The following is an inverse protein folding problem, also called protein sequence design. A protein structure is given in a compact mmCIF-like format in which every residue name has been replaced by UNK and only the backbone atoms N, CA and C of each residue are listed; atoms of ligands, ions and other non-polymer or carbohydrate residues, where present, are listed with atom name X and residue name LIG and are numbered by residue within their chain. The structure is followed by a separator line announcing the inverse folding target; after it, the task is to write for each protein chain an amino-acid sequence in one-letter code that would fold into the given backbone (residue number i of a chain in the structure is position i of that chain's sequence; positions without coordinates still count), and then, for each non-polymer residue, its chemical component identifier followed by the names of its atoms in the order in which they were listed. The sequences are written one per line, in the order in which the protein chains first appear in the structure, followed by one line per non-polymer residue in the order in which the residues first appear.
data_IF_400417065420
#
_entry.id   IF_400417065420
#
_cell.length_a   1.000
_cell.length_b   1.000
_cell.length_c   1.000
_cell.angle_alpha   90.00
_cell.angle_beta   90.00
_cell.angle_gamma   90.00
#
_symmetry.space_group_name_H-M   'P 1'
#
loop_
_entity.id
_entity.type
_entity.pdbx_description
1 polymer ?
#
# COMPACT_ATOMS: atom_id res chain seq x y z
N UNK A 1 -7.07 -11.15 25.48
CA UNK A 1 -7.56 -10.41 24.39
C UNK A 1 -6.42 -9.69 23.53
N UNK A 2 -6.47 -9.85 22.28
CA UNK A 2 -5.85 -8.66 21.39
C UNK A 2 -6.27 -8.64 20.22
N UNK A 3 -6.75 -6.98 20.07
CA UNK A 3 -7.60 -6.90 18.68
C UNK A 3 -6.06 -6.15 17.68
N UNK A 4 -6.26 -6.38 16.72
CA UNK A 4 -5.32 -5.62 15.02
C UNK A 4 -6.10 -5.00 14.26
N UNK A 5 -5.67 -4.04 13.56
CA UNK A 5 -5.96 -3.09 12.72
C UNK A 5 -4.87 -3.52 11.49
N UNK A 6 -4.80 -3.25 10.66
CA UNK A 6 -4.14 -3.34 9.64
C UNK A 6 -3.71 -1.92 9.32
N UNK A 7 -2.87 -0.94 9.08
CA UNK A 7 -3.08 0.45 8.89
C UNK A 7 -2.01 1.18 7.56
N UNK A 8 -2.35 0.40 6.37
CA UNK A 8 -1.51 0.80 5.27
C UNK A 8 -2.56 2.69 4.92
N UNK A 9 -1.35 3.27 4.95
CA UNK A 9 -1.39 4.55 4.45
C UNK A 9 -1.51 4.78 2.64
N UNK A 10 -3.02 5.40 2.33
CA UNK A 10 -2.83 5.52 0.91
C UNK A 10 -1.90 5.85 0.17
N UNK A 11 -1.08 6.89 0.70
CA UNK A 11 0.01 7.30 -0.46
C UNK A 11 0.79 6.02 -0.39
N UNK A 12 1.13 5.39 0.54
CA UNK A 12 2.37 4.14 0.62
C UNK A 12 1.40 2.74 -0.77
N UNK A 13 0.15 2.77 -1.03
CA UNK A 13 -0.56 1.85 -1.45
C UNK A 13 -0.92 2.23 -2.83
N UNK A 14 -1.32 3.00 -3.04
CA UNK A 14 -1.70 4.02 -3.93
C UNK A 14 -0.74 4.51 -5.07
N UNK A 15 -1.69 5.31 -5.70
CA UNK A 15 -0.79 5.92 -7.26
C UNK A 15 0.14 6.95 -6.94
N UNK A 16 0.28 7.77 -5.11
CA UNK A 16 0.72 8.93 -5.29
C UNK A 16 2.34 8.84 -5.66
N UNK A 17 2.91 10.03 -5.96
CA UNK A 17 4.61 10.37 -6.17
C UNK A 17 5.42 10.77 -4.85
N UNK A 18 4.73 11.14 -3.97
CA UNK A 18 5.33 12.13 -2.93
C UNK A 18 4.86 12.06 -1.75
N UNK A 19 5.78 11.93 -0.38
CA UNK A 19 4.92 11.57 0.88
C UNK A 19 6.32 12.69 1.33
N UNK A 20 5.50 13.83 2.46
CA UNK A 20 4.11 14.56 2.46
C UNK A 20 3.63 15.05 1.31
N UNK A 21 2.27 15.28 1.03
CA UNK A 21 2.16 14.97 -0.39
C UNK A 21 0.47 15.01 -0.67
N UNK A 22 -0.19 15.11 -1.81
CA UNK A 22 -1.87 14.88 -2.41
C UNK A 22 -1.49 13.80 -2.66
N UNK A 23 -2.78 12.52 -2.45
CA UNK A 23 -2.87 11.28 -2.87
C UNK A 23 -4.40 11.66 -3.44
N UNK A 24 -5.16 11.50 -4.09
CA UNK A 24 -6.49 11.34 -4.51
C UNK A 24 -7.71 12.24 -4.10
N UNK A 25 -6.47 14.23 -4.18
CA UNK A 25 -7.43 14.67 -3.69
C UNK A 25 -7.11 15.39 -2.28
N UNK A 26 -6.88 14.20 -1.39
CA UNK A 26 -6.29 14.59 0.27
C UNK A 26 -4.96 14.66 0.03
N UNK A 27 -4.85 15.60 1.35
CA UNK A 27 -3.29 15.89 1.66
C UNK A 27 -3.07 14.74 3.01
N UNK A 28 -1.79 14.37 2.65
CA UNK A 28 -0.81 13.20 3.87
C UNK A 28 0.09 13.83 4.07
N UNK A 29 0.15 13.97 5.30
CA UNK A 29 1.27 14.43 6.40
C UNK A 29 1.80 13.32 7.61
N UNK A 30 2.45 13.29 7.93
CA UNK A 30 3.04 12.47 9.86
C UNK A 30 1.37 12.81 10.37
N UNK A 31 1.09 13.90 10.20
CA UNK A 31 -0.68 14.47 11.31
C UNK A 31 -1.47 13.83 10.88
N UNK A 32 -1.78 13.85 9.13
CA UNK A 32 -2.82 12.84 8.65
C UNK A 32 -2.91 11.78 9.08
N UNK A 33 -1.65 11.00 9.06
CA UNK A 33 -0.99 9.18 9.54
C UNK A 33 -1.73 9.50 10.77
N UNK A 34 -1.27 10.35 11.84
CA UNK A 34 -1.74 9.72 13.63
C UNK A 34 -3.09 9.92 13.49
N UNK A 35 -3.44 10.66 12.72
CA UNK A 35 -5.34 11.15 12.99
C UNK A 35 -5.91 9.31 12.49
N UNK A 36 -5.26 9.19 11.59
CA UNK A 36 -5.87 7.94 10.93
C UNK A 36 -5.99 6.37 12.48
N UNK A 37 -4.28 6.47 12.85
CA UNK A 37 -3.85 5.60 13.30
C UNK A 37 -4.66 5.22 14.94
N UNK A 38 -4.57 6.83 15.36
CA UNK A 38 -5.78 6.88 16.26
C UNK A 38 -6.80 6.34 16.16
N UNK A 39 -7.88 6.87 14.87
CA UNK A 39 -9.42 6.30 15.05
C UNK A 39 -9.14 4.72 14.64
N UNK A 40 -8.41 4.27 13.95
CA UNK A 40 -8.04 2.80 13.86
C UNK A 40 -8.05 1.73 15.51
N UNK A 41 -7.40 2.56 16.04
CA UNK A 41 -7.06 1.78 17.60
C UNK A 41 -7.76 2.34 18.68
N UNK A 42 -8.70 3.35 18.55
CA UNK A 42 -9.78 3.85 19.16
C UNK A 42 -10.20 2.76 20.30
N UNK A 43 -10.76 1.45 19.79
CA UNK A 43 -11.23 0.58 20.31
C UNK A 43 -10.09 -0.16 21.23
N UNK A 44 -8.86 -0.50 20.84
CA UNK A 44 -8.11 -1.15 21.92
C UNK A 44 -7.22 -0.03 22.98
N UNK A 45 -7.33 1.17 22.55
CA UNK A 45 -7.18 2.30 23.37
C UNK A 45 -8.67 2.69 24.56
N UNK A 46 -9.72 2.53 23.83
CA UNK A 46 -10.90 2.96 24.85
C UNK A 46 -11.15 2.09 25.65
N UNK A 47 -10.87 0.38 25.58
CA UNK A 47 -10.33 -0.80 26.13
C UNK A 47 -9.50 -1.37 27.04
N UNK A 48 -8.48 -0.22 26.58
CA UNK A 48 -6.84 -0.38 27.76
C UNK A 48 -6.65 -1.78 26.78
N UNK A 49 -6.94 -2.10 25.93
CA UNK A 49 -6.13 -3.42 25.02
C UNK A 49 -5.22 -3.52 24.91
N UNK A 50 -4.10 -4.02 24.21
CA UNK A 50 -2.53 -3.87 23.65
C UNK A 50 -3.18 -3.82 22.70
N UNK A 51 -2.12 -2.35 21.80
CA UNK A 51 -2.54 -2.60 20.48
C UNK A 51 -1.48 -3.18 19.96
N UNK A 52 -2.01 -3.97 18.31
CA UNK A 52 -1.50 -4.47 18.07
C UNK A 52 -1.85 -4.13 16.32
N UNK A 53 -0.58 -3.96 15.52
CA UNK A 53 -0.88 -3.36 14.11
C UNK A 53 -0.15 -4.70 12.96
N UNK A 54 -1.44 -5.38 12.52
CA UNK A 54 -0.85 -6.81 11.69
C UNK A 54 -0.39 -6.35 10.92
N UNK A 55 -0.35 -5.39 9.89
CA UNK A 55 -0.19 -4.77 8.62
C UNK A 55 0.01 -3.59 8.32
N UNK A 56 1.01 -2.84 7.84
CA UNK A 56 1.53 -1.67 7.36
C UNK A 56 2.17 -1.88 6.27
N UNK A 57 2.60 -0.71 5.50
CA UNK A 57 4.50 -0.34 4.68
C UNK A 57 3.75 -0.27 3.28
N UNK A 58 4.82 0.34 2.71
CA UNK A 58 4.32 1.03 1.70
C UNK A 58 5.11 -0.09 0.14
N UNK A 59 4.43 0.19 -0.59
CA UNK A 59 4.39 -1.09 -1.78
C UNK A 59 5.71 -0.42 -2.72
N UNK A 60 6.61 -0.66 -3.15
CA UNK A 60 8.23 -0.48 -4.09
C UNK A 60 7.66 -0.54 -5.60
N UNK A 61 8.04 0.45 -6.17
CA UNK A 61 7.74 0.82 -7.91
C UNK A 61 9.13 0.37 -8.28
N UNK A 62 9.02 -0.18 -9.78
CA UNK A 62 10.29 -0.59 -10.38
C UNK A 62 10.88 0.37 -10.54
N UNK A 63 10.37 1.82 -10.30
CA UNK A 63 10.85 2.76 -9.95
C UNK A 63 11.67 3.79 -8.94
N UNK A 64 12.83 3.05 -8.41
CA UNK A 64 13.29 3.43 -7.32
C UNK A 64 13.69 4.68 -7.07
N UNK A 65 13.11 5.72 -7.82
CA UNK A 65 13.54 7.07 -7.91
C UNK A 65 12.70 7.40 -6.79
N UNK A 66 11.43 6.46 -6.52
CA UNK A 66 10.27 7.13 -5.75
C UNK A 66 10.66 6.48 -4.48
N UNK A 67 11.51 5.77 -4.00
CA UNK A 67 11.63 5.01 -2.58
C UNK A 67 12.11 5.88 -1.40
N UNK A 68 12.90 7.26 -1.46
CA UNK A 68 12.95 8.16 -1.00
C UNK A 68 11.79 8.96 0.03
N UNK A 69 10.79 8.83 -0.30
CA UNK A 69 9.64 9.79 -0.04
C UNK A 69 8.43 8.09 1.08
N UNK A 70 9.05 7.17 0.13
CA UNK A 70 8.63 5.61 0.60
C UNK A 70 9.05 5.45 2.26
N UNK A 71 10.53 5.45 1.94
CA UNK A 71 11.03 5.54 3.40
C UNK A 71 10.48 6.37 4.82
N UNK A 72 10.74 7.67 4.21
CA UNK A 72 9.98 8.59 4.96
C UNK A 72 9.17 8.43 5.45
N UNK A 73 7.72 7.97 4.59
CA UNK A 73 6.40 7.50 4.97
C UNK A 73 6.16 6.10 6.03
N UNK A 74 6.94 5.37 5.73
CA UNK A 74 7.31 4.47 6.77
C UNK A 74 8.24 4.54 7.97
N UNK A 75 9.13 5.34 8.19
CA UNK A 75 9.61 6.03 9.57
C UNK A 75 8.34 6.64 9.57
N UNK A 76 7.71 7.62 9.30
CA UNK A 76 6.71 8.47 10.31
C UNK A 76 5.94 7.27 10.53
N UNK A 77 5.19 6.55 10.44
CA UNK A 77 4.41 5.55 10.58
C UNK A 77 5.19 4.51 11.95
N UNK A 78 6.48 3.99 11.75
CA UNK A 78 7.09 3.63 13.34
C UNK A 78 7.26 4.12 14.02
N UNK A 79 7.55 5.76 14.20
CA UNK A 79 7.73 6.67 14.87
C UNK A 79 6.54 6.70 15.35
N UNK A 80 5.03 7.33 14.90
CA UNK A 80 3.87 7.25 15.68
C UNK A 80 3.22 5.69 16.39
N UNK A 81 3.68 4.70 16.14
CA UNK A 81 3.50 3.31 16.91
C UNK A 81 4.48 3.38 17.86
N UNK A 82 6.06 3.54 18.12
CA UNK A 82 6.40 3.71 19.50
C UNK A 82 6.40 4.92 20.27
N UNK A 83 5.59 6.04 19.90
CA UNK A 83 4.94 6.56 20.65
C UNK A 83 3.81 6.51 21.34
N UNK A 84 2.58 5.94 20.60
CA UNK A 84 1.55 5.17 20.84
C UNK A 84 1.86 3.92 21.82
N UNK A 85 3.18 3.35 21.82
CA UNK A 85 3.10 2.22 22.89
C UNK A 85 2.67 0.73 22.14
N UNK A 86 2.53 0.85 20.38
CA UNK A 86 1.81 -0.31 19.25
C UNK A 86 2.55 -0.93 19.11
N UNK A 87 2.51 -2.14 19.12
CA UNK A 87 3.29 -3.69 18.31
C UNK A 87 2.90 -3.43 17.39
N UNK A 88 3.82 -3.82 15.87
CA UNK A 88 3.54 -4.17 14.71
C UNK A 88 4.34 -5.28 13.90
N UNK A 89 3.22 -5.42 13.11
CA UNK A 89 3.92 -6.62 12.03
C UNK A 89 3.98 -5.54 10.65
N UNK A 90 5.71 -5.90 9.97
CA UNK A 90 5.70 -4.82 8.77
C UNK A 90 5.32 -6.32 7.52
N UNK A 91 4.19 -5.77 6.50
CA UNK A 91 4.14 -6.29 5.59
C UNK A 91 4.82 -5.80 4.89
N UNK A 92 6.01 -6.78 3.92
CA UNK A 92 5.96 -8.17 4.11
C UNK A 92 7.60 -8.62 4.28
N UNK A 93 8.32 -9.76 5.09
CA UNK A 93 9.79 -9.97 5.16
C UNK A 93 10.30 -10.24 3.62
N UNK A 94 9.50 -10.73 2.66
CA UNK A 94 9.80 -11.57 1.56
C UNK A 94 8.98 -11.79 0.51
N UNK A 95 8.93 -11.18 -0.54
CA UNK A 95 8.49 -11.44 -1.63
C UNK A 95 8.80 -11.82 -2.99
N UNK A 96 7.95 -11.17 -4.37
CA UNK A 96 8.93 -11.34 -5.21
C UNK A 96 9.27 -9.78 -5.99
N UNK A 97 9.48 -8.54 -4.99
CA UNK A 97 9.75 -7.40 -5.55
C UNK A 97 8.78 -6.70 -5.58
N UNK A 98 7.85 -6.30 -4.57
CA UNK A 98 6.89 -5.81 -4.60
C UNK A 98 6.69 -4.58 -3.66
N UNK A 99 6.80 -5.45 -2.49
CA UNK A 99 6.95 -4.73 -0.88
C UNK A 99 7.38 -5.02 0.14
N UNK A 100 8.01 -6.72 -0.33
CA UNK A 100 9.50 -7.52 0.89
C UNK A 100 10.43 -6.98 0.88
N UNK A 101 10.56 -6.81 2.07
CA UNK A 101 12.27 -5.99 2.41
C UNK A 101 13.50 -6.57 1.95
N UNK A 102 13.22 -8.27 1.50
CA UNK A 102 13.92 -9.26 0.99
C UNK A 102 13.17 -9.52 -0.17
N UNK A 103 13.83 -9.92 -1.59
CA UNK A 103 12.57 -10.27 -2.31
C UNK A 103 13.53 -11.55 -2.78
N UNK A 104 12.60 -12.44 -4.00
CA UNK A 104 13.10 -13.65 -4.67
C UNK A 104 14.56 -12.91 -5.85
N UNK A 105 15.12 -13.24 -6.28
CA UNK A 105 16.48 -13.13 -6.91
C UNK A 105 15.82 -13.57 -8.53
N UNK A 106 16.30 -12.71 -9.65
CA UNK A 106 15.32 -12.56 -10.43
C UNK A 106 15.42 -13.89 -11.06
N UNK A 107 16.68 -14.73 -11.09
CA UNK A 107 17.46 -15.56 -11.29
C UNK A 107 17.36 -17.03 -10.88
N UNK A 108 16.26 -17.33 -9.83
CA UNK A 108 15.97 -18.20 -8.96
C UNK A 108 14.72 -18.95 -9.40
N UNK A 109 14.59 -20.85 -9.12
CA UNK A 109 13.99 -21.34 -9.79
C UNK A 109 12.65 -21.08 -9.25
N UNK A 110 12.01 -20.51 -8.41
CA UNK A 110 10.67 -20.42 -7.95
C UNK A 110 10.38 -18.77 -9.45
N UNK A 111 11.23 -18.04 -9.28
CA UNK A 111 10.75 -16.63 -10.73
C UNK A 111 11.02 -17.32 -11.95
N UNK A 112 11.65 -18.55 -12.09
CA UNK A 112 11.48 -18.60 -13.78
C UNK A 112 10.56 -19.70 -13.80
N UNK A 113 9.59 -20.39 -12.95
CA UNK A 113 8.61 -21.30 -12.64
C UNK A 113 7.29 -20.22 -12.58
N UNK A 114 7.21 -18.88 -12.41
CA UNK A 114 5.77 -17.94 -12.34
C UNK A 114 6.30 -16.72 -13.16
N UNK A 115 7.52 -16.47 -13.95
CA UNK A 115 7.56 -15.42 -14.11
C UNK A 115 6.99 -15.13 -15.40
N UNK A 116 6.63 -15.97 -16.47
CA UNK A 116 6.02 -15.79 -17.49
C UNK A 116 4.46 -15.17 -17.00
N UNK A 117 3.76 -16.31 -15.91
CA UNK A 117 2.28 -16.14 -15.57
C UNK A 117 2.32 -15.06 -14.80
N UNK A 118 3.74 -14.07 -14.11
CA UNK A 118 3.97 -12.50 -13.45
C UNK A 118 3.96 -11.51 -14.77
N UNK A 119 4.59 -11.77 -15.40
CA UNK A 119 4.81 -11.18 -16.34
C UNK A 119 3.15 -10.55 -17.45
N UNK A 120 2.63 -11.71 -17.53
CA UNK A 120 0.98 -12.07 -18.11
C UNK A 120 0.31 -11.17 -17.20
N UNK A 121 0.18 -11.21 -15.74
CA UNK A 121 -0.18 -10.17 -14.87
C UNK A 121 -0.11 -8.59 -14.95
N UNK A 122 0.95 -8.46 -14.90
CA UNK A 122 1.37 -7.27 -15.45
C UNK A 122 1.01 -6.75 -16.06
N UNK A 123 1.03 -7.30 -17.43
CA UNK A 123 0.85 -7.12 -18.46
C UNK A 123 -0.97 -6.93 -18.53
N UNK A 124 -1.87 -7.56 -18.11
CA UNK A 124 -2.86 -7.50 -18.14
C UNK A 124 -3.77 -6.68 -16.86
N UNK A 125 -2.85 -5.84 -16.11
CA UNK A 125 -3.00 -5.08 -14.96
C UNK A 125 -4.66 -5.99 -14.19
N UNK A 126 -4.08 -7.28 -14.08
CA UNK A 126 -5.51 -8.32 -13.55
C UNK A 126 -4.99 -8.39 -11.77
N UNK A 127 -3.88 -7.43 -11.17
CA UNK A 127 -3.22 -7.70 -9.71
C UNK A 127 -4.12 -7.16 -8.96
N UNK A 128 -5.09 -6.81 -8.19
CA UNK A 128 -6.06 -5.91 -6.83
C UNK A 128 -5.01 -5.55 -6.17
N UNK A 129 -3.47 -5.44 -5.63
CA UNK A 129 -2.82 -5.28 -5.06
C UNK A 129 -1.21 -5.03 -5.96
N UNK A 130 -0.80 -3.63 -6.11
CA UNK A 130 0.26 -3.62 -6.84
C UNK A 130 0.31 -3.90 -8.44
N UNK A 131 -0.73 -3.87 -8.91
CA UNK A 131 -1.24 -3.75 -9.84
C UNK A 131 -1.66 -2.49 -10.66
N UNK A 132 -1.29 -2.92 -11.87
CA UNK A 132 -1.78 -1.02 -12.56
C UNK A 132 -2.43 -1.84 -13.96
N UNK A 133 -3.52 -1.03 -14.45
CA UNK A 133 -4.25 -1.24 -15.36
C UNK A 133 -3.60 -0.18 -16.42
N UNK A 134 -2.87 0.64 -17.09
CA UNK A 134 -2.30 1.40 -17.50
C UNK A 134 -1.77 0.57 -19.17
N UNK A 135 -1.75 -0.35 -19.20
CA UNK A 135 -1.67 -1.29 -20.50
C UNK A 135 -2.55 -1.72 -20.79
N UNK A 136 -3.68 -1.38 -20.35
CA UNK A 136 -5.39 -2.41 -21.29
C UNK A 136 -6.59 -1.07 -20.73
N UNK A 137 -5.92 0.32 -21.07
CA UNK A 137 -6.49 1.52 -20.73
C UNK A 137 -7.42 1.64 -22.22
N UNK A 138 -7.04 1.17 -23.69
CA UNK A 138 -7.45 0.87 -24.79
C UNK A 138 -8.73 0.20 -24.56
N UNK A 139 -8.91 -0.69 -23.68
CA UNK A 139 -10.08 -1.92 -23.02
C UNK A 139 -11.24 -1.27 -22.34
N UNK A 140 -10.57 -0.79 -21.20
CA UNK A 140 -11.24 0.31 -20.34
C UNK A 140 -11.53 1.15 -20.09
N UNK A 141 -10.82 2.31 -20.84
CA UNK A 141 -11.64 3.45 -21.01
C UNK A 141 -12.94 3.54 -21.68
N UNK A 142 -13.06 2.59 -23.09
CA UNK A 142 -14.92 2.96 -23.62
C UNK A 142 -15.76 2.71 -22.38
N UNK A 143 -15.71 1.53 -21.26
CA UNK A 143 -16.11 1.65 -20.27
C UNK A 143 -16.21 2.21 -19.03
N UNK A 144 -15.42 3.01 -18.65
CA UNK A 144 -15.18 4.04 -17.77
C UNK A 144 -16.12 5.41 -18.83
N UNK A 145 -15.85 5.60 -19.83
CA UNK A 145 -16.86 6.63 -20.91
C UNK A 145 -18.39 5.94 -20.71
N UNK A 146 -18.79 4.72 -20.20
CA UNK A 146 -20.38 4.32 -20.77
C UNK A 146 -20.78 4.88 -19.26
N UNK A 147 -19.92 4.22 -18.34
CA UNK A 147 -20.19 4.59 -16.83
C UNK A 147 -20.35 6.04 -16.62
N UNK A 148 -19.42 7.04 -16.78
CA UNK A 148 -19.45 8.33 -16.74
C UNK A 148 -21.10 9.11 -17.22
N UNK A 149 -21.13 8.61 -18.80
CA UNK A 149 -22.26 8.99 -19.25
C UNK A 149 -23.96 8.44 -19.04
N UNK A 150 -23.92 7.26 -18.44
CA UNK A 150 -25.33 6.77 -18.45
C UNK A 150 -25.31 7.16 -16.57
N UNK A 151 -24.65 6.76 -15.69
CA UNK A 151 -24.50 6.77 -14.46
C UNK A 151 -23.61 7.90 -13.94
N UNK A 152 -24.20 9.08 -14.25
CA UNK A 152 -23.21 10.44 -13.98
C UNK A 152 -22.73 10.87 -12.36
N UNK A 153 -23.73 10.74 -11.06
CA UNK A 153 -23.90 10.98 -10.04
C UNK A 153 -23.76 9.46 -9.24
N UNK A 154 -23.04 8.50 -9.88
CA UNK A 154 -22.40 7.81 -9.15
C UNK A 154 -21.21 7.46 -8.91
#
# INVERSE_FOLDING_TARGET
TVYTAHDYALPGIGSATEYPGTTRGEYFDRDVLEQTFLRRTAYMRSTGTPIWIGEFGPVYSDDRSQDEWRYQLLRDQLEIYREHGASWALWTYKDIGLQGLVYARPDSPYMELVGDIVAKKKRLGIDSWGGSDANVRDVLDPIDALFDREFPGY
#
